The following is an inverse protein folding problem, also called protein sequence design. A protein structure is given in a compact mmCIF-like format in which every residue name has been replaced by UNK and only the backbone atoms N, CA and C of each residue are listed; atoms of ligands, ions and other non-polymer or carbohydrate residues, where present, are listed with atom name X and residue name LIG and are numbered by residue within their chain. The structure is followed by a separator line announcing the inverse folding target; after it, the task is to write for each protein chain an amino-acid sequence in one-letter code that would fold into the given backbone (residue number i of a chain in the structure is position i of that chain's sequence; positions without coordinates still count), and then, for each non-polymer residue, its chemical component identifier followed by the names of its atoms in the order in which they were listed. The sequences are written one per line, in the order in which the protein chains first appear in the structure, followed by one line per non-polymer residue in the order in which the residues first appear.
data_IF_172103837823
#
_entry.id   IF_172103837823
#
_cell.length_a   1.000
_cell.length_b   1.000
_cell.length_c   1.000
_cell.angle_alpha   90.00
_cell.angle_beta   90.00
_cell.angle_gamma   90.00
#
_symmetry.space_group_name_H-M   'P 1'
#
loop_
_entity.id
_entity.type
_entity.pdbx_description
1 polymer ?
#
# COMPACT_ATOMS: atom_id res chain seq x y z
N UNK A 1 -3.76 10.91 -19.57
CA UNK A 1 -2.21 11.58 -19.10
C UNK A 1 -2.35 12.91 -17.62
N UNK A 2 -2.01 12.18 -17.36
CA UNK A 2 -2.38 12.96 -15.53
C UNK A 2 -1.35 13.58 -16.01
N UNK A 3 -0.17 14.70 -16.42
CA UNK A 3 1.11 15.34 -16.32
C UNK A 3 0.86 16.21 -15.31
N UNK A 4 2.37 17.04 -14.44
CA UNK A 4 2.03 17.74 -14.30
C UNK A 4 1.75 19.11 -14.86
N UNK A 5 0.67 20.22 -14.14
CA UNK A 5 -0.07 20.50 -15.24
C UNK A 5 1.04 22.08 -15.52
N UNK A 6 2.31 22.23 -14.94
CA UNK A 6 3.10 23.04 -15.56
C UNK A 6 4.65 22.72 -14.16
N UNK A 7 6.05 23.19 -14.92
CA UNK A 7 7.29 22.42 -13.88
C UNK A 7 6.50 23.27 -12.58
N UNK A 8 6.80 22.56 -11.68
CA UNK A 8 6.55 23.70 -10.10
C UNK A 8 7.76 24.65 -9.61
N UNK A 9 8.86 24.63 -10.63
CA UNK A 9 9.79 25.67 -10.43
C UNK A 9 9.34 26.73 -11.04
N UNK A 10 8.49 26.84 -12.19
CA UNK A 10 7.73 27.84 -12.68
C UNK A 10 6.64 28.39 -12.28
N UNK A 11 6.18 28.14 -10.96
CA UNK A 11 5.49 28.57 -10.05
C UNK A 11 5.31 30.06 -9.49
N UNK A 12 4.59 30.66 -9.39
CA UNK A 12 4.58 32.28 -9.10
C UNK A 12 4.71 32.24 -7.23
N UNK A 13 6.01 32.31 -6.70
CA UNK A 13 6.40 31.93 -5.42
C UNK A 13 5.54 33.22 -4.71
N UNK A 14 5.17 33.13 -3.23
CA UNK A 14 4.56 33.70 -2.38
C UNK A 14 5.44 33.93 -1.35
N UNK A 15 5.97 35.29 -0.72
CA UNK A 15 6.43 35.62 0.39
C UNK A 15 5.73 36.25 1.75
N UNK A 16 6.02 35.27 2.77
CA UNK A 16 5.48 36.05 3.84
C UNK A 16 5.96 36.26 5.32
N UNK A 17 6.52 36.85 6.36
CA UNK A 17 6.98 37.06 7.63
C UNK A 17 5.38 36.80 8.74
N UNK A 18 6.36 34.97 9.15
CA UNK A 18 4.86 34.32 9.64
C UNK A 18 5.03 34.85 10.82
N UNK A 19 6.17 35.23 11.89
CA UNK A 19 6.15 35.88 13.14
C UNK A 19 4.72 37.29 13.40
N UNK A 20 5.13 37.87 12.37
CA UNK A 20 3.82 39.31 12.30
C UNK A 20 2.55 38.98 11.20
N UNK A 21 2.25 37.93 10.12
CA UNK A 21 1.63 37.58 9.67
C UNK A 21 1.19 35.89 9.37
N UNK A 22 0.98 35.59 10.62
CA UNK A 22 0.36 33.80 10.82
C UNK A 22 -0.57 33.54 10.09
N UNK A 23 -1.44 34.21 9.89
CA UNK A 23 -2.23 33.50 8.32
C UNK A 23 -2.16 34.14 6.83
N UNK A 24 -0.57 34.22 6.60
CA UNK A 24 -0.04 34.68 5.62
C UNK A 24 -1.48 35.54 4.80
N UNK A 25 -1.80 36.54 5.09
CA UNK A 25 -2.82 37.63 4.42
C UNK A 25 -1.53 38.40 3.48
N UNK A 26 -0.61 38.95 3.73
CA UNK A 26 0.15 39.69 2.90
C UNK A 26 1.49 38.91 2.10
N UNK A 27 1.18 39.25 1.24
CA UNK A 27 2.49 38.40 0.08
C UNK A 27 3.21 39.63 0.22
N UNK A 28 4.49 39.32 0.59
CA UNK A 28 5.62 40.59 0.64
C UNK A 28 6.51 40.23 -0.73
N UNK A 29 6.33 39.37 -1.28
CA UNK A 29 7.04 39.17 -2.79
C UNK A 29 7.45 39.73 -3.18
N UNK A 30 6.45 40.92 -3.80
CA UNK A 30 6.83 41.66 -4.64
C UNK A 30 7.67 43.08 -3.99
N UNK A 31 7.47 43.44 -2.76
CA UNK A 31 8.51 44.12 -1.69
C UNK A 31 9.59 44.25 -1.26
N UNK A 32 10.05 42.54 -1.29
CA UNK A 32 11.12 42.22 -0.93
C UNK A 32 11.20 40.98 -2.37
N UNK A 33 11.89 41.41 -3.25
CA UNK A 33 12.47 40.25 -4.39
C UNK A 33 13.97 39.83 -4.01
N UNK A 34 14.89 40.51 -3.55
CA UNK A 34 16.06 39.78 -3.10
C UNK A 34 15.78 38.48 -1.95
N UNK A 35 14.52 39.15 -0.89
CA UNK A 35 14.76 38.21 0.08
C UNK A 35 13.60 36.76 -0.43
N UNK A 36 13.00 36.69 -1.53
CA UNK A 36 12.65 35.93 -1.96
C UNK A 36 13.34 34.77 -3.05
N UNK A 37 14.49 35.56 -3.73
CA UNK A 37 15.47 34.70 -4.56
C UNK A 37 16.32 34.15 -3.85
N UNK A 38 16.54 34.86 -2.70
CA UNK A 38 17.40 34.34 -1.48
C UNK A 38 16.64 32.91 -0.94
N UNK A 39 15.80 32.86 -0.50
CA UNK A 39 14.66 31.81 -0.16
C UNK A 39 14.77 31.06 -0.91
N UNK A 40 14.24 31.74 -2.48
CA UNK A 40 14.05 30.19 -3.33
C UNK A 40 15.90 29.66 -3.53
N UNK A 41 16.87 29.81 -3.63
CA UNK A 41 18.23 29.28 -4.10
C UNK A 41 18.60 28.53 -2.73
N UNK A 42 17.93 28.94 -1.45
CA UNK A 42 18.09 27.81 -0.15
C UNK A 42 17.36 26.66 -0.61
N UNK A 43 15.97 27.03 -1.05
CA UNK A 43 15.18 25.87 -0.91
C UNK A 43 15.45 24.82 -1.58
N UNK A 44 16.27 25.23 -3.08
CA UNK A 44 16.58 24.65 -4.11
C UNK A 44 17.74 23.45 -3.76
N UNK A 45 18.67 24.56 -2.48
CA UNK A 45 20.26 23.78 -2.47
C UNK A 45 19.44 22.61 -1.46
N UNK A 46 18.84 22.92 -0.68
CA UNK A 46 18.09 21.69 0.69
C UNK A 46 16.94 21.13 -0.13
N UNK A 47 16.58 21.14 -1.34
CA UNK A 47 16.12 19.99 -2.07
C UNK A 47 16.59 19.41 -2.50
N UNK A 48 17.93 19.48 -3.36
CA UNK A 48 18.82 18.93 -4.02
C UNK A 48 19.62 17.38 -3.03
N UNK A 49 19.85 18.36 -1.75
CA UNK A 49 20.91 17.98 -0.55
C UNK A 49 19.70 16.53 -0.10
N UNK A 50 18.62 16.77 -0.02
CA UNK A 50 17.99 15.76 0.61
C UNK A 50 17.24 14.89 -0.37
N UNK A 51 17.17 14.82 -1.72
CA UNK A 51 16.64 14.20 -2.48
C UNK A 51 15.46 14.10 -3.27
N UNK A 52 14.74 15.48 -2.70
CA UNK A 52 13.58 16.05 -3.12
C UNK A 52 13.18 16.91 -4.52
N UNK A 53 13.98 16.45 -5.32
CA UNK A 53 14.64 16.89 -6.88
C UNK A 53 14.25 15.41 -7.54
N UNK A 54 13.33 15.54 -8.93
CA UNK A 54 12.90 16.59 -9.25
C UNK A 54 11.16 17.24 -8.20
N UNK A 55 10.69 18.15 -8.16
CA UNK A 55 9.34 18.50 -7.91
C UNK A 55 8.71 17.58 -8.37
N UNK A 56 7.40 16.96 -7.53
CA UNK A 56 6.44 16.15 -8.11
C UNK A 56 4.97 16.46 -7.67
N UNK A 57 4.09 16.65 -7.77
CA UNK A 57 2.70 17.16 -7.48
C UNK A 57 2.06 16.20 -7.81
N UNK A 58 2.17 14.88 -8.56
CA UNK A 58 1.51 13.68 -8.90
C UNK A 58 0.69 12.91 -7.82
N UNK A 59 -0.09 12.92 -7.45
CA UNK A 59 -0.95 12.11 -6.58
C UNK A 59 -0.78 10.68 -6.72
N UNK A 60 -1.95 10.14 -7.62
CA UNK A 60 -1.88 9.03 -8.25
C UNK A 60 -1.37 8.00 -8.94
N UNK A 61 -0.67 8.82 -9.47
CA UNK A 61 0.65 8.19 -10.21
C UNK A 61 1.81 7.49 -9.86
N UNK A 62 2.08 8.47 -8.16
CA UNK A 62 3.13 7.87 -7.22
C UNK A 62 2.70 6.25 -6.63
N UNK A 63 1.69 6.04 -6.85
CA UNK A 63 1.19 5.04 -6.30
C UNK A 63 0.98 3.52 -7.64
N UNK A 64 2.30 3.83 -8.82
CA UNK A 64 2.97 3.10 -10.27
C UNK A 64 4.58 3.71 -10.37
N UNK A 65 4.88 3.05 -9.85
CA UNK A 65 5.98 3.02 -10.02
C UNK A 65 6.86 2.98 -11.09
N UNK A 66 6.22 2.60 -12.35
CA UNK A 66 6.76 3.23 -13.35
C UNK A 66 6.67 4.29 -14.02
N UNK A 67 5.42 4.53 -13.73
CA UNK A 67 5.19 6.31 -14.12
C UNK A 67 5.66 7.21 -13.53
N UNK A 68 6.61 7.18 -12.13
CA UNK A 68 7.20 8.03 -11.81
C UNK A 68 8.58 7.44 -11.93
N UNK A 69 8.82 6.46 -12.56
CA UNK A 69 10.69 6.15 -12.90
C UNK A 69 11.32 5.81 -11.72
N UNK A 70 10.38 5.42 -10.50
CA UNK A 70 10.84 4.81 -9.80
C UNK A 70 10.82 2.83 -9.93
N UNK A 71 12.66 2.28 -9.55
CA UNK A 71 12.52 1.02 -10.17
C UNK A 71 11.26 -0.26 -9.15
N UNK A 72 10.81 -0.37 -9.94
CA UNK A 72 10.19 -2.38 -9.90
C UNK A 72 10.44 -3.12 -9.16
N UNK A 73 10.52 -2.86 -7.58
CA UNK A 73 11.07 -3.79 -6.52
C UNK A 73 10.37 -5.31 -6.70
N UNK A 74 9.33 -5.16 -7.21
CA UNK A 74 9.13 -6.91 -7.58
C UNK A 74 9.71 -7.43 -9.22
N UNK A 75 9.88 -6.30 -9.70
CA UNK A 75 10.63 -7.25 -11.26
C UNK A 75 9.87 -7.83 -11.98
N UNK A 76 8.59 -7.98 -12.00
CA UNK A 76 7.71 -8.53 -13.10
C UNK A 76 7.84 -10.10 -11.81
N UNK A 77 8.19 -10.26 -10.70
CA UNK A 77 7.36 -11.50 -9.82
C UNK A 77 6.08 -12.26 -9.90
N UNK A 78 5.78 -13.16 -9.97
CA UNK A 78 4.60 -13.88 -9.87
C UNK A 78 4.18 -14.32 -8.64
N UNK A 79 5.19 -15.10 -7.64
CA UNK A 79 5.54 -15.83 -7.21
C UNK A 79 6.34 -14.72 -5.69
N UNK A 80 5.95 -14.59 -4.68
CA UNK A 80 6.54 -14.27 -3.44
C UNK A 80 6.53 -15.37 -1.88
N UNK A 81 7.61 -15.87 -1.63
CA UNK A 81 7.56 -16.77 -0.46
C UNK A 81 8.16 -16.01 1.16
N UNK A 82 7.12 -15.52 2.22
CA UNK A 82 7.83 -14.97 3.18
C UNK A 82 7.43 -15.73 4.28
N UNK A 83 8.06 -15.41 5.19
CA UNK A 83 8.53 -16.47 6.62
C UNK A 83 7.98 -15.13 7.99
N UNK A 84 7.62 -16.35 9.21
CA UNK A 84 6.85 -15.67 10.55
C UNK A 84 7.83 -14.22 10.54
N UNK A 85 7.36 -13.17 11.24
CA UNK A 85 8.29 -12.40 11.15
C UNK A 85 8.59 -11.15 10.69
N UNK A 86 8.20 -11.38 9.33
CA UNK A 86 8.06 -10.47 7.95
C UNK A 86 6.95 -9.24 8.30
N UNK A 87 7.51 -8.24 8.91
CA UNK A 87 6.09 -7.39 9.09
C UNK A 87 6.61 -6.09 8.38
N UNK A 88 5.69 -4.90 8.10
CA UNK A 88 5.67 -3.98 7.54
C UNK A 88 6.05 -3.44 6.03
N UNK A 89 5.85 -4.85 5.61
CA UNK A 89 5.68 -4.76 3.86
C UNK A 89 5.21 -3.76 3.37
N UNK A 90 5.52 -3.14 2.74
CA UNK A 90 4.73 -1.74 1.75
C UNK A 90 4.39 -2.42 0.23
N UNK A 91 3.35 -2.03 0.19
CA UNK A 91 3.43 -2.54 -1.60
C UNK A 91 3.37 -2.52 -2.70
N UNK A 92 4.74 -1.80 -3.08
CA UNK A 92 5.46 -1.63 -3.76
C UNK A 92 6.53 -2.83 -3.25
N UNK A 93 6.66 -3.97 -2.39
CA UNK A 93 7.79 -4.61 -2.22
C UNK A 93 7.04 -6.32 -1.69
N UNK A 94 5.56 -5.97 -2.51
CA UNK A 94 4.50 -7.21 -1.82
C UNK A 94 3.69 -7.94 -3.52
N UNK A 95 3.27 -8.74 -3.69
CA UNK A 95 2.41 -9.04 -4.94
C UNK A 95 0.89 -8.54 -4.97
N UNK A 96 0.87 -7.64 -5.75
CA UNK A 96 -0.25 -6.93 -6.01
C UNK A 96 -1.45 -8.06 -6.54
N UNK A 97 -2.17 -8.39 -5.75
CA UNK A 97 -3.16 -9.39 -5.72
C UNK A 97 -4.47 -8.77 -5.75
N UNK A 98 -4.92 -7.36 -6.35
CA UNK A 98 -6.39 -6.77 -6.68
C UNK A 98 -6.43 -6.92 -8.01
N UNK A 99 -7.98 -7.55 -8.06
CA UNK A 99 -8.14 -7.55 -9.43
C UNK A 99 -8.01 -8.70 -9.80
N UNK A 100 -7.39 -9.39 -9.79
CA UNK A 100 -6.41 -10.82 -9.95
C UNK A 100 -6.85 -12.06 -9.20
N UNK A 101 -7.05 -13.21 -9.70
CA UNK A 101 -6.67 -14.56 -9.13
C UNK A 101 -5.48 -14.61 -8.58
N UNK A 102 -5.36 -15.42 -7.31
CA UNK A 102 -4.62 -15.38 -7.04
C UNK A 102 -4.63 -16.61 -5.88
N UNK A 103 -3.61 -17.52 -5.50
CA UNK A 103 -3.68 -18.47 -4.65
C UNK A 103 -2.27 -17.66 -3.22
N UNK A 104 -2.63 -18.46 -2.37
CA UNK A 104 -1.65 -18.37 -0.85
C UNK A 104 -1.91 -19.79 -0.21
N UNK A 105 -0.67 -20.15 -0.11
CA UNK A 105 -0.60 -21.03 0.01
C UNK A 105 0.55 -21.21 1.49
N UNK A 106 0.10 -21.30 2.96
CA UNK A 106 0.63 -21.59 4.07
C UNK A 106 0.72 -23.34 4.61
N UNK A 107 2.34 -23.11 4.93
CA UNK A 107 2.74 -24.65 5.12
C UNK A 107 2.95 -24.19 6.87
N UNK A 108 2.03 -25.15 7.85
CA UNK A 108 1.80 -24.70 9.11
C UNK A 108 2.00 -26.01 10.17
N UNK A 109 1.93 -25.83 11.42
CA UNK A 109 2.13 -27.02 12.29
C UNK A 109 1.36 -26.42 13.49
N UNK A 110 0.23 -27.03 13.66
CA UNK A 110 -1.10 -26.96 14.45
C UNK A 110 -0.63 -27.58 15.90
N UNK A 111 -0.39 -26.55 17.25
CA UNK A 111 -0.44 -27.37 18.19
C UNK A 111 -1.12 -28.13 18.58
N UNK A 112 -0.98 -29.21 19.72
CA UNK A 112 -2.50 -29.85 20.48
C UNK A 112 -3.40 -29.27 20.68
N UNK A 113 -2.91 -28.23 21.12
CA UNK A 113 -4.40 -27.52 21.88
C UNK A 113 -5.15 -26.59 20.62
N UNK A 114 -4.99 -26.99 19.37
CA UNK A 114 -5.02 -25.91 18.23
C UNK A 114 -4.72 -24.60 17.60
N UNK A 115 -4.94 -24.25 16.84
CA UNK A 115 -4.40 -23.07 16.35
C UNK A 115 -5.69 -22.06 16.33
N UNK A 116 -5.10 -20.77 16.48
CA UNK A 116 -5.81 -19.29 16.39
C UNK A 116 -4.41 -18.59 16.28
N UNK A 117 -4.85 -17.47 15.40
CA UNK A 117 -4.34 -16.12 15.00
C UNK A 117 -3.92 -16.00 13.51
N UNK A 118 -3.37 -14.95 13.06
CA UNK A 118 -2.92 -14.70 11.96
C UNK A 118 -1.80 -15.51 11.14
N UNK A 119 -1.99 -16.22 9.93
CA UNK A 119 -0.83 -16.40 9.42
C UNK A 119 -0.76 -15.27 8.06
N UNK A 120 -1.50 -14.40 7.83
CA UNK A 120 -0.83 -13.53 6.85
C UNK A 120 -1.94 -12.27 6.91
N UNK A 121 -1.11 -11.62 6.97
CA UNK A 121 -2.47 -10.59 6.24
C UNK A 121 -1.49 -8.67 5.58
N UNK A 122 -2.43 -8.81 5.05
CA UNK A 122 -2.48 -7.26 4.06
C UNK A 122 -3.89 -6.47 4.49
N UNK A 123 -3.67 -5.51 5.17
CA UNK A 123 -4.30 -4.68 5.61
C UNK A 123 -4.40 -3.39 6.66
N UNK A 124 -5.23 -2.51 6.39
CA UNK A 124 -4.85 -1.39 7.19
C UNK A 124 -6.08 -1.09 7.73
N UNK A 125 -6.47 0.21 8.21
CA UNK A 125 -7.53 0.89 9.31
C UNK A 125 -9.15 0.72 7.71
N UNK A 126 -8.74 1.42 6.35
CA UNK A 126 -9.64 1.11 6.14
C UNK A 126 -10.00 0.00 5.02
N UNK A 127 -9.45 -1.19 5.50
CA UNK A 127 -10.00 -2.26 4.47
C UNK A 127 -8.53 -3.52 4.23
N UNK A 128 -8.75 -4.38 3.66
CA UNK A 128 -7.58 -4.96 3.25
C UNK A 128 -8.03 -6.75 3.24
N UNK A 129 -7.44 -7.68 3.32
CA UNK A 129 -7.81 -9.05 3.80
C UNK A 129 -6.94 -9.34 4.93
N UNK A 130 -7.45 -10.73 5.39
CA UNK A 130 -6.46 -11.37 6.08
C UNK A 130 -6.66 -13.42 6.50
N UNK A 131 -5.64 -13.90 5.93
CA UNK A 131 -5.22 -15.53 6.03
C UNK A 131 -5.60 -15.73 7.58
N UNK A 132 -6.22 -16.20 8.53
CA UNK A 132 -6.01 -16.70 10.39
C UNK A 132 -6.95 -17.90 10.27
N UNK A 133 -6.54 -18.48 11.56
CA UNK A 133 -7.25 -19.43 12.53
C UNK A 133 -7.88 -18.95 13.41
N UNK A 134 -9.29 -19.31 13.28
CA UNK A 134 -10.22 -18.80 14.60
C UNK A 134 -10.77 -20.51 14.64
N UNK A 135 -11.10 -20.22 16.37
CA UNK A 135 -11.32 -22.01 16.58
C UNK A 135 -10.88 -23.02 15.61
N UNK A 136 -9.71 -23.20 15.59
CA UNK A 136 -8.99 -23.99 14.41
C UNK A 136 -9.69 -24.26 13.23
N UNK A 137 -10.10 -23.36 12.63
CA UNK A 137 -10.50 -23.41 11.14
C UNK A 137 -9.89 -22.21 10.65
N UNK A 138 -9.25 -22.50 9.42
CA UNK A 138 -8.71 -21.50 8.66
C UNK A 138 -9.74 -20.91 8.26
N UNK A 139 -9.61 -19.24 8.17
CA UNK A 139 -10.90 -18.73 7.74
C UNK A 139 -10.12 -17.11 6.97
N UNK A 140 -10.44 -16.70 5.69
CA UNK A 140 -10.05 -15.92 5.44
C UNK A 140 -11.17 -14.84 5.13
N UNK A 141 -10.88 -13.59 5.59
CA UNK A 141 -11.87 -12.29 5.23
C UNK A 141 -11.16 -11.09 4.36
N UNK A 142 -11.46 -10.94 3.67
CA UNK A 142 -11.37 -9.67 2.86
C UNK A 142 -12.56 -8.08 3.08
N UNK A 143 -11.86 -7.48 3.82
CA UNK A 143 -12.64 -6.33 4.37
C UNK A 143 -12.61 -4.79 3.24
N UNK A 144 -14.03 -4.97 2.67
CA UNK A 144 -13.73 -3.58 1.36
C UNK A 144 -13.96 -2.34 2.24
N UNK A 145 -12.87 -1.72 1.97
CA UNK A 145 -13.22 0.01 2.28
C UNK A 145 -13.80 -0.09 4.34
N UNK A 146 -13.92 -0.96 5.00
CA UNK A 146 -14.91 -0.98 6.69
C UNK A 146 -16.54 -0.87 6.08
N UNK A 147 -16.64 -1.00 4.52
CA UNK A 147 -18.11 -1.08 4.25
C UNK A 147 -18.69 -2.48 4.75
N UNK A 148 -18.35 -3.39 4.11
CA UNK A 148 -18.58 -4.59 4.49
C UNK A 148 -17.34 -5.63 4.12
N UNK A 149 -17.78 -6.72 5.13
CA UNK A 149 -16.96 -8.15 4.96
C UNK A 149 -17.11 -9.17 4.80
N UNK A 150 -16.49 -9.87 3.69
CA UNK A 150 -17.00 -10.89 2.88
C UNK A 150 -15.76 -11.69 3.78
N UNK A 151 -16.22 -13.22 4.45
CA UNK A 151 -15.46 -14.52 4.78
C UNK A 151 -16.20 -15.55 4.21
N UNK A 152 -14.63 -16.47 3.97
CA UNK A 152 -14.64 -18.01 3.30
C UNK A 152 -14.23 -18.28 4.80
N UNK A 153 -14.36 -19.61 5.71
CA UNK A 153 -14.08 -20.62 6.48
C UNK A 153 -13.97 -21.83 6.69
N UNK A 154 -13.38 -22.73 6.46
CA UNK A 154 -13.42 -24.42 6.60
C UNK A 154 -14.55 -24.82 7.45
N UNK A 155 -15.13 -25.65 7.16
CA UNK A 155 -16.38 -26.30 8.02
C UNK A 155 -15.87 -27.24 9.12
N UNK A 156 -14.57 -27.44 9.38
CA UNK A 156 -13.50 -28.34 10.67
C UNK A 156 -12.18 -27.66 10.86
N UNK A 157 -12.18 -28.17 12.08
CA UNK A 157 -11.05 -27.42 12.36
C UNK A 157 -9.99 -28.70 11.79
N UNK A 158 -8.80 -27.92 11.88
CA UNK A 158 -7.29 -28.71 11.33
C UNK A 158 -7.09 -29.43 12.60
N UNK A 159 -6.79 -30.89 12.42
CA UNK A 159 -6.37 -31.35 13.46
C UNK A 159 -4.66 -30.99 13.53
N UNK A 160 -4.19 -31.50 15.07
CA UNK A 160 -2.52 -31.03 15.42
C UNK A 160 -1.56 -31.42 14.18
N UNK A 161 -0.60 -31.33 14.19
CA UNK A 161 0.41 -31.49 13.06
C UNK A 161 0.62 -30.83 12.34
N UNK A 162 1.75 -31.06 11.08
CA UNK A 162 1.96 -30.97 9.87
C UNK A 162 0.66 -30.91 9.15
N UNK A 163 0.57 -29.07 8.43
CA UNK A 163 -0.92 -28.88 7.33
C UNK A 163 -0.20 -27.63 6.34
N UNK A 164 -1.18 -28.03 5.28
CA UNK A 164 -1.05 -27.50 4.03
C UNK A 164 -2.38 -26.41 3.93
N UNK A 165 -2.40 -24.92 4.36
CA UNK A 165 -3.64 -24.41 4.28
C UNK A 165 -3.50 -23.32 2.67
N UNK A 166 -4.29 -23.47 1.98
CA UNK A 166 -4.83 -23.27 0.64
C UNK A 166 -5.59 -22.53 0.67
N UNK A 167 -5.33 -21.31 0.14
CA UNK A 167 -6.65 -20.61 -0.03
C UNK A 167 -6.80 -19.67 -1.71
N UNK A 168 -7.31 -19.95 -2.70
CA UNK A 168 -7.94 -19.72 -3.96
C UNK A 168 -8.64 -18.61 -4.30
N UNK A 169 -8.57 -17.69 -4.85
CA UNK A 169 -9.24 -16.55 -5.15
C UNK A 169 -9.25 -16.28 -6.95
N UNK A 170 -10.65 -16.95 -7.50
CA UNK A 170 -10.67 -16.88 -8.53
C UNK A 170 -11.58 -15.76 -9.31
N UNK A 171 -10.95 -14.81 -9.71
CA UNK A 171 -11.94 -13.75 -9.97
C UNK A 171 -12.60 -13.40 -10.82
N UNK A 172 -13.95 -12.59 -11.00
CA UNK A 172 -14.71 -12.58 -12.43
C UNK A 172 -13.96 -11.84 -12.77
N UNK A 173 -12.89 -11.34 -13.27
CA UNK A 173 -12.94 -10.24 -14.47
C UNK A 173 -12.89 -10.80 -16.25
N UNK A 174 -12.74 -9.21 -16.64
CA UNK A 174 -11.58 -8.48 -17.10
C UNK A 174 -12.60 -6.89 -16.31
N UNK A 175 -11.39 -6.01 -15.72
CA UNK A 175 -11.68 -5.13 -15.19
C UNK A 175 -11.49 -4.95 -13.79
N UNK A 176 -11.85 -3.83 -13.07
CA UNK A 176 -11.70 -3.73 -11.40
C UNK A 176 -13.21 -4.31 -10.63
N UNK A 177 -13.44 -4.62 -9.67
CA UNK A 177 -14.49 -4.60 -8.85
C UNK A 177 -15.41 -5.69 -9.54
N UNK A 178 -14.97 -6.34 -10.08
CA UNK A 178 -16.08 -7.86 -10.13
C UNK A 178 -16.64 -8.79 -9.87
N UNK A 179 -15.86 -8.57 -8.59
CA UNK A 179 -15.58 -9.98 -7.24
C UNK A 179 -14.81 -11.30 -7.95
N UNK A 180 -15.42 -12.52 -6.82
CA UNK A 180 -14.81 -13.80 -7.07
C UNK A 180 -15.16 -14.70 -6.48
N UNK A 181 -14.95 -16.04 -6.57
CA UNK A 181 -15.00 -16.80 -5.48
C UNK A 181 -13.44 -17.18 -5.20
N UNK A 182 -14.06 -17.23 -3.53
CA UNK A 182 -12.86 -17.99 -2.73
C UNK A 182 -12.98 -19.46 -1.93
N UNK A 183 -11.94 -20.13 -2.47
CA UNK A 183 -11.69 -21.10 -1.57
C UNK A 183 -10.68 -21.84 -0.51
N UNK A 184 -11.16 -21.98 0.39
CA UNK A 184 -10.07 -22.95 1.27
C UNK A 184 -10.14 -24.46 1.26
N UNK A 185 -8.89 -24.82 1.20
CA UNK A 185 -8.39 -26.14 0.80
C UNK A 185 -7.07 -26.50 2.10
N UNK A 186 -7.66 -27.89 2.42
CA UNK A 186 -6.46 -28.54 3.78
C UNK A 186 -5.92 -29.57 2.97
N UNK A 187 -4.59 -29.35 3.27
CA UNK A 187 -3.77 -30.77 2.98
C UNK A 187 -4.47 -31.11 1.12
#
# INVERSE_FOLDING_TARGET
EMKPRRPLLEDKWELYHVEEDFSSANNLAAKNPEKLKELQGLFLKEAAENYALPLDDRVVERTNSTLVGRPDLMGGRTSLTVYEGMIGMTENVFLNVKNRSHTITAEVEIPKGGASGVIISQAGRFGGWSLYFKDGKPTYAYNFLGLQTYKVAATEAVPAGKATIRYEFAYDGPGMGKGGTGTILVN
#
